data_IF_436489748575
#
_entry.id   IF_436489748575
#
_cell.length_a   1.000
_cell.length_b   1.000
_cell.length_c   1.000
_cell.angle_alpha   90.00
_cell.angle_beta   90.00
_cell.angle_gamma   90.00
#
_symmetry.space_group_name_H-M   'P 1'
#
loop_
_entity.id
_entity.type
_entity.pdbx_description
1 polymer ?
#
# COMPACT_ATOMS: atom_id res chain seq x y z
N UNK A 1 -9.15 -29.95 14.90
CA UNK A 1 -8.47 -28.51 14.38
C UNK A 1 -7.46 -28.21 15.27
N UNK A 2 -6.00 -29.22 14.98
CA UNK A 2 -4.91 -28.56 15.58
C UNK A 2 -4.64 -26.45 15.66
N UNK A 3 -4.69 -26.27 17.12
CA UNK A 3 -4.50 -25.04 16.51
C UNK A 3 -2.69 -25.02 15.90
N UNK A 4 -2.94 -24.65 15.04
CA UNK A 4 -1.39 -24.76 14.52
C UNK A 4 -0.88 -23.24 15.10
N UNK A 5 -0.44 -23.50 16.28
CA UNK A 5 0.38 -21.99 17.01
C UNK A 5 0.69 -20.92 16.24
N UNK A 6 0.44 -19.95 16.26
CA UNK A 6 1.25 -18.47 15.32
C UNK A 6 2.20 -18.17 16.41
N UNK A 7 3.12 -18.71 16.78
CA UNK A 7 3.70 -18.27 17.47
C UNK A 7 4.16 -17.33 17.67
N UNK A 8 4.55 -16.27 16.39
CA UNK A 8 4.66 -15.01 15.97
C UNK A 8 3.78 -13.98 16.03
N UNK A 9 2.62 -14.25 16.21
CA UNK A 9 1.33 -13.52 16.18
C UNK A 9 0.71 -12.85 14.83
N UNK A 10 0.42 -11.35 15.28
CA UNK A 10 0.16 -10.73 14.03
C UNK A 10 1.06 -9.98 13.45
N UNK A 11 1.53 -9.66 12.04
CA UNK A 11 1.94 -8.63 12.11
C UNK A 11 1.39 -7.59 10.95
N UNK A 12 1.07 -6.39 11.22
CA UNK A 12 0.48 -5.42 10.62
C UNK A 12 0.88 -4.54 9.82
N UNK A 13 0.88 -4.36 8.12
CA UNK A 13 1.46 -3.32 7.46
C UNK A 13 1.24 -2.88 6.44
N UNK A 14 1.59 -1.83 5.56
CA UNK A 14 0.49 -1.16 4.77
C UNK A 14 0.02 0.35 5.49
N UNK A 15 0.05 1.25 5.08
CA UNK A 15 -0.84 2.67 5.29
C UNK A 15 -1.50 2.46 6.62
N UNK A 16 -2.79 1.50 6.04
CA UNK A 16 -3.93 0.89 7.19
C UNK A 16 -3.05 0.50 8.55
N UNK A 17 -1.64 0.61 8.69
CA UNK A 17 -1.69 -0.66 10.07
C UNK A 17 -1.57 1.08 11.07
N UNK A 18 -1.27 2.21 10.27
CA UNK A 18 -0.72 3.40 11.31
C UNK A 18 -2.23 4.03 11.95
N UNK A 19 -3.47 3.65 11.68
CA UNK A 19 -4.66 3.46 12.44
C UNK A 19 -4.46 3.59 14.26
N UNK A 20 -5.16 4.70 14.52
CA UNK A 20 -5.33 4.75 15.56
C UNK A 20 -6.01 3.33 16.38
N UNK A 21 -5.39 2.51 17.94
CA UNK A 21 -5.77 1.39 18.27
C UNK A 21 -5.84 0.36 17.65
N UNK A 22 -5.33 0.39 16.28
CA UNK A 22 -5.89 -0.82 15.47
C UNK A 22 -4.63 -2.13 16.10
N UNK A 23 -4.07 -2.30 16.72
CA UNK A 23 -3.27 -3.30 17.40
C UNK A 23 -3.49 -3.42 17.93
N UNK A 24 -4.83 -3.01 19.74
CA UNK A 24 -5.45 -3.30 20.37
C UNK A 24 -6.70 -3.99 19.75
N UNK A 25 -7.40 -3.38 18.71
CA UNK A 25 -8.39 -3.98 18.00
C UNK A 25 -8.39 -5.30 17.82
N UNK A 26 -6.57 -5.34 16.78
CA UNK A 26 -6.49 -6.82 16.33
C UNK A 26 -6.35 -7.75 17.44
N UNK A 27 -5.43 -7.51 18.83
CA UNK A 27 -5.00 -8.44 20.03
C UNK A 27 -6.96 -8.95 20.55
N UNK A 28 -7.78 -7.68 20.59
CA UNK A 28 -9.44 -8.19 21.05
C UNK A 28 -9.54 -9.21 20.30
N UNK A 29 -10.14 -9.02 18.95
CA UNK A 29 -10.54 -9.77 17.83
C UNK A 29 -10.25 -11.66 17.45
N UNK A 30 -8.82 -11.04 17.52
CA UNK A 30 -8.10 -12.30 17.13
C UNK A 30 -7.58 -13.51 18.45
N UNK A 31 -7.66 -12.82 19.50
CA UNK A 31 -7.02 -13.13 20.99
C UNK A 31 -5.60 -13.23 20.55
N UNK A 32 -4.68 -13.21 19.79
CA UNK A 32 -3.51 -13.42 18.97
C UNK A 32 -2.85 -11.50 19.35
N UNK A 33 -1.27 -12.10 19.45
CA UNK A 33 -0.46 -11.16 20.18
C UNK A 33 -0.50 -10.41 18.49
N UNK A 34 -0.25 -8.97 18.60
CA UNK A 34 -0.19 -8.31 17.26
C UNK A 34 0.93 -7.13 17.32
N UNK A 35 1.79 -6.77 16.53
CA UNK A 35 2.33 -5.77 16.12
C UNK A 35 2.33 -5.20 14.86
N UNK A 36 3.32 -3.88 14.77
CA UNK A 36 3.49 -3.08 13.56
C UNK A 36 5.11 -3.49 12.84
N UNK A 37 4.60 -3.86 11.41
CA UNK A 37 5.49 -4.27 10.90
C UNK A 37 6.50 -3.43 10.30
N UNK A 38 7.81 -2.80 10.06
CA UNK A 38 8.93 -2.01 9.68
C UNK A 38 9.33 -2.49 8.83
N UNK A 39 9.76 -2.14 7.33
CA UNK A 39 10.26 -2.69 6.15
C UNK A 39 12.16 -1.90 6.15
N UNK A 40 12.68 -2.25 7.39
CA UNK A 40 13.73 -1.46 7.55
C UNK A 40 15.15 -2.04 7.96
N UNK A 41 15.10 -3.58 8.15
CA UNK A 41 16.11 -4.16 8.46
C UNK A 41 16.94 -4.40 7.28
N UNK A 42 16.60 -4.50 5.88
CA UNK A 42 17.35 -4.25 4.98
C UNK A 42 17.68 -3.20 4.07
N UNK A 43 17.47 -1.92 4.74
CA UNK A 43 17.75 -0.40 4.38
C UNK A 43 19.14 -0.08 5.10
N UNK A 44 19.92 0.19 4.30
CA UNK A 44 21.28 0.89 4.44
C UNK A 44 20.81 2.73 5.73
N UNK A 45 21.51 2.23 6.91
CA UNK A 45 21.20 3.20 7.91
C UNK A 45 21.20 4.69 7.72
N UNK A 46 21.71 4.73 6.27
CA UNK A 46 21.70 6.12 5.25
C UNK A 46 20.43 7.10 5.24
N UNK A 47 19.51 5.71 5.03
CA UNK A 47 18.59 5.82 4.09
C UNK A 47 17.13 6.55 5.00
N UNK A 48 16.43 7.56 3.85
CA UNK A 48 15.29 8.48 4.30
C UNK A 48 14.34 7.66 5.48
N UNK A 49 13.97 8.14 6.69
CA UNK A 49 13.39 7.38 7.93
C UNK A 49 11.64 7.39 7.15
N UNK A 50 12.04 8.22 6.17
CA UNK A 50 10.40 7.75 5.32
C UNK A 50 10.34 6.78 4.99
N UNK A 51 11.33 5.59 4.25
CA UNK A 51 11.18 4.39 4.01
C UNK A 51 11.23 3.67 4.58
N UNK A 52 11.50 3.57 6.11
CA UNK A 52 11.13 2.97 7.21
C UNK A 52 9.68 3.15 7.79
N UNK A 53 8.68 3.17 6.73
CA UNK A 53 7.07 3.30 7.11
C UNK A 53 6.42 1.57 6.44
N UNK A 54 5.67 1.24 7.30
CA UNK A 54 5.08 0.39 6.99
C UNK A 54 4.02 0.05 6.00
N UNK A 55 3.58 1.47 4.94
CA UNK A 55 3.41 1.74 4.05
C UNK A 55 4.11 1.29 2.74
N UNK A 56 5.97 1.16 3.22
CA UNK A 56 6.32 1.01 1.82
C UNK A 56 6.67 -0.61 2.09
N UNK A 57 6.19 -1.25 2.82
CA UNK A 57 6.29 -2.69 3.19
C UNK A 57 6.44 -4.14 1.41
N UNK A 58 5.96 -3.57 0.79
CA UNK A 58 5.19 -4.00 -0.27
C UNK A 58 6.55 -3.82 -1.70
N UNK A 59 6.33 -2.56 -1.59
CA UNK A 59 7.45 -2.01 -2.42
C UNK A 59 8.75 -2.13 -2.40
N UNK A 60 9.08 -2.39 -1.00
CA UNK A 60 10.86 -2.75 -0.47
C UNK A 60 10.77 -4.36 -1.17
N UNK A 61 9.75 -4.93 -0.74
CA UNK A 61 9.94 -6.46 -0.42
C UNK A 61 10.08 -6.84 -1.99
N UNK A 62 9.05 -6.17 -3.24
CA UNK A 62 9.43 -6.84 -4.31
C UNK A 62 10.71 -6.07 -4.88
N UNK A 63 11.08 -4.80 -4.24
CA UNK A 63 12.54 -4.76 -4.68
C UNK A 63 13.63 -5.75 -4.51
N UNK A 64 13.45 -5.83 -3.08
CA UNK A 64 14.14 -7.60 -2.56
C UNK A 64 14.16 -8.17 -3.11
N UNK A 65 12.80 -8.83 -4.10
CA UNK A 65 12.44 -9.99 -4.67
C UNK A 65 13.08 -9.72 -5.67
N UNK A 66 13.37 -8.73 -6.76
CA UNK A 66 13.93 -8.67 -8.04
C UNK A 66 15.10 -8.50 -7.97
N UNK A 67 15.64 -8.05 -6.93
CA UNK A 67 17.12 -8.31 -6.57
C UNK A 67 17.44 -9.57 -6.54
N UNK A 68 17.01 -10.49 -5.69
CA UNK A 68 16.93 -11.53 -5.27
C UNK A 68 16.99 -12.85 -6.89
N UNK A 69 16.03 -12.12 -7.36
CA UNK A 69 16.04 -12.91 -8.52
C UNK A 69 16.74 -13.14 -9.71
N UNK A 70 17.91 -11.76 -9.58
CA UNK A 70 18.56 -11.12 -10.53
C UNK A 70 20.10 -11.73 -9.93
N UNK A 71 20.59 -11.48 -9.20
CA UNK A 71 21.58 -12.24 -8.77
C UNK A 71 21.74 -13.67 -9.07
N UNK A 72 20.01 -14.96 -8.70
CA UNK A 72 20.61 -15.64 -8.77
C UNK A 72 20.10 -16.40 -10.81
N UNK A 73 20.17 -15.56 -11.48
CA UNK A 73 19.51 -15.67 -12.36
C UNK A 73 18.00 -16.73 -12.85
N UNK A 74 17.00 -16.93 -11.77
CA UNK A 74 15.52 -17.14 -12.02
C UNK A 74 15.18 -16.66 -12.58
N UNK A 75 15.11 -15.14 -12.87
CA UNK A 75 13.94 -14.63 -14.06
C UNK A 75 15.06 -13.69 -15.03
N UNK A 76 15.17 -14.14 -16.06
CA UNK A 76 15.14 -13.19 -17.46
C UNK A 76 13.80 -12.81 -17.49
N UNK A 77 14.21 -11.30 -17.24
CA UNK A 77 13.58 -10.24 -18.01
C UNK A 77 13.80 -10.04 -19.15
N UNK A 78 12.81 -10.74 -20.33
CA UNK A 78 12.96 -10.52 -21.79
C UNK A 78 13.02 -8.80 -21.59
N UNK A 79 14.14 -8.00 -21.92
CA UNK A 79 13.92 -6.29 -22.54
C UNK A 79 13.41 -6.07 -23.03
N UNK A 80 12.33 -6.34 -23.42
CA UNK A 80 10.75 -6.03 -23.77
C UNK A 80 9.90 -4.98 -22.27
N UNK A 81 10.40 -3.71 -22.32
CA UNK A 81 10.33 -2.85 -20.83
C UNK A 81 8.81 -2.16 -21.99
N UNK A 82 7.08 -2.64 -21.62
CA UNK A 82 6.39 -1.39 -21.98
C UNK A 82 6.32 0.32 -21.39
N UNK A 83 7.21 0.92 -21.71
CA UNK A 83 6.64 2.40 -21.83
C UNK A 83 5.28 2.59 -21.28
N UNK A 84 5.02 2.14 -20.35
CA UNK A 84 3.44 2.62 -20.04
C UNK A 84 3.50 4.03 -19.35
N UNK A 85 2.87 5.17 -20.48
CA UNK A 85 2.99 6.95 -20.49
C UNK A 85 1.75 6.85 -19.07
N UNK A 86 1.97 7.49 -17.82
CA UNK A 86 1.55 7.56 -17.14
C UNK A 86 0.14 8.60 -17.92
N UNK A 87 -1.37 8.67 -17.63
CA UNK A 87 -1.91 9.61 -17.79
C UNK A 87 -1.72 10.81 -17.16
N UNK A 88 -2.22 11.72 -17.83
CA UNK A 88 -2.02 13.43 -17.19
C UNK A 88 -2.49 13.55 -16.12
N UNK A 89 -3.86 12.97 -15.92
CA UNK A 89 -4.34 13.15 -14.60
C UNK A 89 -3.71 12.59 -13.47
N UNK A 90 -3.07 11.59 -13.40
CA UNK A 90 -2.15 10.95 -12.22
C UNK A 90 -0.82 11.64 -11.93
N UNK A 91 -0.27 12.54 -12.51
CA UNK A 91 0.82 13.40 -12.19
C UNK A 91 0.12 14.22 -11.05
N UNK A 92 0.04 13.94 -10.06
CA UNK A 92 -0.53 15.14 -9.28
C UNK A 92 0.57 16.33 -9.06
N UNK A 93 0.04 17.15 -9.00
CA UNK A 93 0.67 18.42 -8.39
C UNK A 93 1.37 18.68 -7.68
N UNK A 94 3.09 18.57 -7.65
CA UNK A 94 3.84 18.87 -6.86
C UNK A 94 3.93 20.15 -6.37
N UNK A 95 2.81 20.70 -6.12
CA UNK A 95 2.75 21.81 -5.22
C UNK A 95 1.78 22.04 -4.05
N UNK A 96 2.04 22.26 -2.88
CA UNK A 96 1.78 22.75 -1.61
C UNK A 96 1.43 21.27 -0.68
N UNK A 97 2.17 21.45 0.53
CA UNK A 97 2.23 22.73 1.38
C UNK A 97 3.60 21.73 2.54
N UNK A 98 4.28 22.71 2.54
CA UNK A 98 5.59 22.34 3.75
C UNK A 98 4.33 23.86 5.01
N UNK A 99 4.75 22.98 6.41
CA UNK A 99 3.94 24.14 7.19
C UNK A 99 2.81 23.67 7.58
N UNK A 100 2.51 22.88 8.58
CA UNK A 100 1.73 23.67 9.64
C UNK A 100 1.82 22.64 10.79
N UNK A 101 2.03 22.82 12.46
CA UNK A 101 2.57 22.48 13.12
C UNK A 101 1.15 22.45 13.69
N UNK A 102 0.45 21.84 13.93
CA UNK A 102 -0.82 21.60 14.39
C UNK A 102 -0.93 21.67 16.14
N UNK A 103 -0.84 22.81 17.18
CA UNK A 103 -0.96 22.83 18.43
C UNK A 103 -2.39 22.49 18.57
N UNK A 104 -2.82 21.23 19.66
CA UNK A 104 -4.44 21.06 19.97
C UNK A 104 -4.87 22.43 20.78
N UNK A 105 -5.96 23.22 20.78
CA UNK A 105 -6.30 23.51 21.73
C UNK A 105 -7.82 23.65 21.21
N UNK A 106 -8.48 22.65 22.32
CA UNK A 106 -10.10 23.02 22.25
C UNK A 106 -11.04 24.27 22.26
N UNK A 107 -11.99 24.55 21.43
CA UNK A 107 -13.19 24.88 21.63
C UNK A 107 -14.98 25.03 20.56
N UNK A 108 -15.17 24.59 21.27
CA UNK A 108 -16.56 24.32 20.49
C UNK A 108 -17.44 25.65 20.25
N UNK A 109 -18.19 25.01 19.07
CA UNK A 109 -19.87 25.85 19.05
C UNK A 109 -20.42 25.89 17.79
N UNK A 110 -21.59 25.63 17.51
CA UNK A 110 -22.77 25.68 16.82
C UNK A 110 -22.57 26.07 15.31
N UNK A 111 -23.44 25.39 14.40
CA UNK A 111 -24.81 26.22 13.75
C UNK A 111 -24.25 27.20 12.65
N UNK A 112 -24.12 26.89 11.21
CA UNK A 112 -25.52 27.20 10.15
C UNK A 112 -25.28 26.99 9.05
N UNK A 113 -26.16 26.69 7.89
CA UNK A 113 -26.58 26.16 6.94
C UNK A 113 -26.00 26.88 5.36
N UNK A 114 -25.52 25.96 5.03
CA UNK A 114 -25.11 26.41 3.45
C UNK A 114 -25.50 25.23 2.41
N UNK A 115 -26.44 25.14 1.84
CA UNK A 115 -26.48 24.45 0.74
C UNK A 115 -25.64 24.35 -0.69
N UNK A 116 -24.91 23.41 -0.64
CA UNK A 116 -24.17 22.99 -1.88
C UNK A 116 -24.56 21.65 -2.41
N UNK A 117 -24.74 21.84 -3.80
CA UNK A 117 -25.16 20.73 -5.14
C UNK A 117 -24.46 19.67 -4.55
N UNK A 118 -25.41 18.51 -5.03
CA UNK A 118 -24.73 17.02 -5.07
C UNK A 118 -24.20 17.10 -6.18
N UNK A 119 -22.87 17.17 -6.38
CA UNK A 119 -21.59 16.68 -7.71
C UNK A 119 -21.38 15.01 -7.53
N UNK A 120 -22.46 14.62 -8.47
CA UNK A 120 -22.22 13.62 -9.15
C UNK A 120 -21.34 12.64 -9.03
N UNK A 121 -20.52 11.40 -8.16
CA UNK A 121 -19.93 10.99 -8.12
C UNK A 121 -19.84 9.78 -9.50
N UNK A 122 -18.99 10.33 -9.86
CA UNK A 122 -18.28 10.28 -11.27
C UNK A 122 -17.65 8.71 -11.48
N UNK A 123 -18.24 7.41 -11.17
CA UNK A 123 -18.07 6.67 -11.57
C UNK A 123 -16.51 5.99 -11.25
N UNK A 124 -16.15 5.48 -10.14
CA UNK A 124 -15.29 4.60 -10.51
C UNK A 124 -15.03 3.61 -11.02
N UNK A 125 -15.96 2.95 -11.73
CA UNK A 125 -16.00 1.44 -12.39
C UNK A 125 -15.32 1.37 -13.59
N UNK A 126 -14.78 2.64 -13.82
CA UNK A 126 -13.61 2.88 -15.34
C UNK A 126 -12.66 2.52 -15.07
N UNK A 127 -12.28 2.40 -13.84
CA UNK A 127 -10.62 2.97 -13.55
C UNK A 127 -10.35 1.43 -12.67
N UNK A 128 -11.64 0.78 -12.37
CA UNK A 128 -11.55 -0.92 -11.91
C UNK A 128 -11.22 -1.80 -13.06
N UNK A 129 -12.33 -1.52 -14.01
CA UNK A 129 -12.35 -2.32 -14.86
C UNK A 129 -11.05 -2.47 -16.33
N UNK A 130 -10.48 -0.96 -16.20
CA UNK A 130 -8.87 -1.26 -16.71
C UNK A 130 -7.73 -1.83 -16.21
N UNK A 131 -7.90 -2.06 -14.90
CA UNK A 131 -7.47 -2.58 -14.17
C UNK A 131 -7.22 -4.51 -14.04
N UNK A 132 -8.55 -4.68 -13.47
CA UNK A 132 -9.16 -6.21 -14.13
C UNK A 132 -8.34 -6.57 -15.49
N UNK A 133 -9.22 -6.01 -16.68
CA UNK A 133 -8.35 -6.43 -17.77
C UNK A 133 -7.09 -6.36 -18.13
N UNK A 134 -5.99 -5.63 -17.55
CA UNK A 134 -4.88 -5.94 -17.65
C UNK A 134 -3.99 -6.65 -16.50
N UNK A 135 -5.03 -6.98 -15.50
CA UNK A 135 -4.61 -8.47 -14.80
C UNK A 135 -4.79 -9.52 -14.89
N UNK A 136 -6.06 -9.46 -15.87
CA UNK A 136 -6.34 -10.86 -16.32
C UNK A 136 -5.45 -10.77 -17.35
N UNK A 137 -5.25 -10.36 -18.85
CA UNK A 137 -4.08 -10.20 -19.63
C UNK A 137 -2.99 -10.46 -19.00
N UNK A 138 -2.54 -10.28 -17.85
CA UNK A 138 -1.14 -10.74 -17.16
C UNK A 138 -1.39 -12.26 -16.46
N UNK A 139 -2.62 -13.03 -16.12
CA UNK A 139 -2.76 -14.24 -15.59
C UNK A 139 -2.94 -14.86 -16.72
N UNK A 140 -3.67 -14.45 -17.48
CA UNK A 140 -4.52 -15.42 -18.76
C UNK A 140 -2.69 -16.22 -19.51
N UNK A 141 -1.65 -15.17 -19.73
CA UNK A 141 -0.09 -15.61 -20.60
C UNK A 141 0.35 -17.00 -20.06
N UNK A 142 0.27 -17.57 -18.79
CA UNK A 142 0.61 -18.79 -18.14
C UNK A 142 -0.23 -20.10 -17.92
N UNK A 143 -1.25 -19.72 -18.90
CA UNK A 143 -2.22 -21.43 -18.70
C UNK A 143 -1.84 -22.39 -19.94
N UNK A 144 -1.27 -21.57 -21.37
CA UNK A 144 -1.09 -22.43 -22.11
C UNK A 144 0.64 -22.50 -23.01
N UNK A 145 0.98 -23.84 -21.89
CA UNK A 145 2.44 -24.23 -21.96
C UNK A 145 2.62 -25.44 -21.60
N UNK A 146 1.47 -25.96 -21.99
CA UNK A 146 1.87 -27.79 -21.67
C UNK A 146 1.58 -28.65 -23.07
N UNK A 147 1.83 -28.52 -23.66
CA UNK A 147 1.96 -29.96 -25.31
C UNK A 147 3.69 -30.17 -25.12
#
# INVERSE_FOLDING_TARGET
LENKMLNGGIILTGGGSQLKHLKQLTEYVTSLPARIGYPNEHLASEHLEELAKPTYSTCIGLILKGYDDFEHDRKKFENEFQVIEVPSGLKGNKQSKENEKVEVTEQEEEAEKQKVRMHKRRSLNGFWEKFKDKLIDLFKEDEDKHL
#
